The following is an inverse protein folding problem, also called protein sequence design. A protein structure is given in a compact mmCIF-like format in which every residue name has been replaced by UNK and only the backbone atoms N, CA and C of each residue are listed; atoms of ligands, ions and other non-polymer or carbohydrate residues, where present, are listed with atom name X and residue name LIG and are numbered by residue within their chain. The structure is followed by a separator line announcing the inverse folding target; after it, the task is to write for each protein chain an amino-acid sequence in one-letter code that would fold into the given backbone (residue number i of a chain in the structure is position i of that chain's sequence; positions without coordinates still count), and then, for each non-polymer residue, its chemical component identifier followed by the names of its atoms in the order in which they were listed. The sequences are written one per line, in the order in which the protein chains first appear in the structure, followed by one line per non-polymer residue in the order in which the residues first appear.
data_IF_238033225837
#
_entry.id   IF_238033225837
#
_cell.length_a   1.000
_cell.length_b   1.000
_cell.length_c   1.000
_cell.angle_alpha   90.00
_cell.angle_beta   90.00
_cell.angle_gamma   90.00
#
_symmetry.space_group_name_H-M   'P 1'
#
loop_
_entity.id
_entity.type
_entity.pdbx_description
1 polymer ?
#
# COMPACT_ATOMS: atom_id res chain seq x y z
N UNK A 1 -16.08 9.67 15.54
CA UNK A 1 -14.23 9.66 15.32
C UNK A 1 -14.25 8.52 14.53
N UNK A 2 -13.90 8.88 13.29
CA UNK A 2 -13.54 7.94 12.07
C UNK A 2 -12.03 7.28 12.33
N UNK A 3 -11.79 5.47 12.61
CA UNK A 3 -10.70 5.27 13.18
C UNK A 3 -9.52 5.23 12.67
N UNK A 4 -8.70 5.88 13.09
CA UNK A 4 -7.34 6.05 12.34
C UNK A 4 -6.51 4.67 12.32
N UNK A 5 -7.56 4.02 11.99
CA UNK A 5 -6.77 2.52 11.56
C UNK A 5 -5.56 2.70 10.58
N UNK A 6 -4.56 2.72 11.30
CA UNK A 6 -3.44 2.82 10.13
C UNK A 6 -3.12 1.85 8.99
N UNK A 7 -2.93 2.41 7.42
CA UNK A 7 -3.10 1.22 6.90
C UNK A 7 -1.10 0.80 6.38
N UNK A 8 -1.05 -0.51 5.64
CA UNK A 8 -0.07 -0.60 5.00
C UNK A 8 -0.28 -0.80 3.52
N UNK A 9 0.79 -0.51 3.12
CA UNK A 9 1.33 -0.88 1.73
C UNK A 9 1.27 -2.19 1.42
N UNK A 10 0.49 -2.78 0.51
CA UNK A 10 1.10 -4.76 0.40
C UNK A 10 1.22 -4.55 -1.16
N UNK A 11 2.26 -5.68 -1.82
CA UNK A 11 2.23 -5.86 -3.24
C UNK A 11 1.49 -7.18 -3.12
N UNK A 12 1.38 -7.49 -4.13
CA UNK A 12 1.09 -9.20 -4.67
C UNK A 12 2.25 -9.68 -5.82
N UNK A 13 2.50 -11.24 -5.96
CA UNK A 13 3.68 -11.18 -6.45
C UNK A 13 3.03 -10.91 -7.96
N UNK A 14 1.99 -10.27 -8.66
CA UNK A 14 1.24 -10.31 -10.06
C UNK A 14 2.20 -8.92 -10.09
N UNK A 15 2.12 -7.86 -9.15
CA UNK A 15 3.04 -6.54 -9.19
C UNK A 15 1.97 -5.90 -8.78
N UNK A 16 0.97 -6.11 -8.40
CA UNK A 16 -0.26 -4.63 -7.80
C UNK A 16 -0.11 -4.20 -6.56
N UNK A 17 -0.43 -3.25 -6.48
CA UNK A 17 -0.07 -2.82 -5.15
C UNK A 17 -1.26 -2.24 -4.61
N UNK A 18 -1.84 -2.47 -3.34
CA UNK A 18 -2.74 -2.07 -2.89
C UNK A 18 -2.67 -1.23 -1.20
N UNK A 19 -3.77 -0.60 -0.72
CA UNK A 19 -3.47 -0.42 0.78
C UNK A 19 -4.55 -1.66 1.54
N UNK A 20 -3.63 -2.15 3.19
CA UNK A 20 -4.41 -2.85 3.44
C UNK A 20 -4.59 -2.46 4.73
N UNK A 21 -5.84 -3.03 5.73
CA UNK A 21 -5.46 -2.26 7.16
C UNK A 21 -4.13 -2.44 8.24
N UNK A 22 -3.96 -1.99 8.79
CA UNK A 22 -2.37 -2.42 9.66
C UNK A 22 -2.96 -3.64 10.86
N UNK A 23 -4.35 -3.46 11.27
CA UNK A 23 -4.68 -4.61 11.94
C UNK A 23 -5.31 -5.28 11.57
N UNK A 24 -5.26 -5.92 10.15
CA UNK A 24 -5.81 -6.86 9.86
C UNK A 24 -4.59 -8.20 8.84
N UNK A 25 -4.74 -9.04 9.17
CA UNK A 25 -3.95 -9.92 8.97
C UNK A 25 -4.00 -10.16 7.21
N UNK A 26 -3.11 -10.05 6.48
CA UNK A 26 -2.73 -9.87 4.83
C UNK A 26 -3.40 -11.36 4.41
N UNK A 27 -4.05 -10.93 3.47
CA UNK A 27 -4.15 -11.91 2.60
C UNK A 27 -3.44 -12.88 1.95
N UNK A 28 -3.15 -14.39 1.25
CA UNK A 28 -2.31 -15.33 0.93
C UNK A 28 -1.62 -14.12 -0.43
N UNK A 29 -0.80 -14.72 -0.57
CA UNK A 29 0.21 -14.01 -1.83
C UNK A 29 0.14 -12.19 -1.66
N UNK A 30 -0.09 -11.96 -0.68
CA UNK A 30 0.13 -10.29 -0.24
C UNK A 30 1.15 -10.37 0.43
N UNK A 31 2.09 -9.70 0.32
CA UNK A 31 3.53 -8.93 1.52
C UNK A 31 3.48 -7.58 1.52
N UNK A 32 3.89 -7.36 2.68
CA UNK A 32 4.33 -5.59 3.03
C UNK A 32 5.10 -5.17 2.17
N UNK A 33 4.84 -3.83 1.55
CA UNK A 33 5.73 -3.03 0.84
C UNK A 33 6.45 -2.36 1.47
N UNK A 34 6.27 -2.54 2.84
CA UNK A 34 7.67 -1.59 3.59
C UNK A 34 7.28 -0.46 3.83
N UNK A 35 5.99 0.20 3.62
CA UNK A 35 5.14 1.95 3.79
C UNK A 35 4.34 1.53 4.60
N UNK A 36 4.13 2.10 6.11
CA UNK A 36 2.50 2.10 6.61
C UNK A 36 2.44 3.66 7.04
N UNK A 37 1.03 4.36 7.52
CA UNK A 37 0.66 5.47 7.53
C UNK A 37 -0.63 5.33 7.38
N UNK A 38 -0.84 6.62 7.89
CA UNK A 38 -2.97 7.30 6.65
C UNK A 38 -2.65 6.71 5.49
N UNK A 39 -4.25 6.48 5.42
CA UNK A 39 -4.75 6.41 4.30
C UNK A 39 -4.04 7.07 2.94
N UNK A 40 -4.12 8.49 3.06
CA UNK A 40 -3.90 9.71 2.43
C UNK A 40 -2.06 9.30 2.06
N UNK A 41 -1.37 8.99 2.86
CA UNK A 41 0.51 8.79 2.84
C UNK A 41 0.52 7.32 1.83
N UNK A 42 -0.49 6.52 2.38
CA UNK A 42 0.09 5.26 1.55
C UNK A 42 -0.56 5.42 -0.07
N UNK A 43 -1.76 6.33 -0.06
CA UNK A 43 -2.37 6.50 -1.56
C UNK A 43 -1.09 6.86 -2.24
N UNK A 44 -0.67 8.42 -2.07
CA UNK A 44 0.49 9.54 -2.02
C UNK A 44 1.63 8.66 -2.49
N UNK A 45 1.79 7.59 -1.90
CA UNK A 45 3.34 6.57 -2.02
C UNK A 45 3.08 5.54 -3.10
N UNK A 46 1.58 4.93 -3.48
CA UNK A 46 1.32 4.33 -4.55
C UNK A 46 1.21 5.34 -5.37
N UNK A 47 0.50 6.48 -5.85
CA UNK A 47 0.77 7.08 -6.86
C UNK A 47 2.02 7.06 -7.55
N UNK A 48 3.12 7.54 -6.15
CA UNK A 48 4.71 7.44 -6.66
C UNK A 48 5.05 6.36 -7.73
N UNK A 49 4.25 5.10 -6.90
CA UNK A 49 4.96 4.21 -7.66
C UNK A 49 4.75 3.88 -8.82
N UNK A 50 3.13 4.40 -8.92
CA UNK A 50 2.42 4.56 -10.51
C UNK A 50 2.66 5.15 -11.61
N UNK A 51 3.16 6.01 -11.08
CA UNK A 51 3.92 7.29 -12.32
C UNK A 51 5.39 7.37 -12.22
N UNK A 52 5.97 6.34 -12.37
CA UNK A 52 7.49 5.81 -12.71
C UNK A 52 6.94 5.68 -13.94
N UNK A 53 6.57 6.59 -15.07
CA UNK A 53 7.58 6.63 -16.67
C UNK A 53 8.83 6.67 -16.31
N UNK A 54 9.42 5.54 -16.69
CA UNK A 54 10.71 6.11 -17.03
C UNK A 54 10.80 5.98 -18.44
N UNK A 55 10.90 7.47 -18.93
CA UNK A 55 11.28 7.89 -20.14
C UNK A 55 12.79 7.08 -20.52
N UNK A 56 13.70 6.42 -21.03
CA UNK A 56 13.96 6.27 -21.73
C UNK A 56 13.88 4.88 -22.92
#
# INVERSE_FOLDING_TARGET
MSGETGFKVVRNEFGHVSIWPAGRAQAPGWHDHGFSGTRERCLEHIAELGDVRNER
#
